data_IF_758939354670
#
_entry.id   IF_758939354670
#
_cell.length_a   1.000
_cell.length_b   1.000
_cell.length_c   1.000
_cell.angle_alpha   90.00
_cell.angle_beta   90.00
_cell.angle_gamma   90.00
#
_symmetry.space_group_name_H-M   'P 1'
#
loop_
_entity.id
_entity.type
_entity.pdbx_description
1 polymer ?
#
# COMPACT_ATOMS: atom_id res chain seq x y z
N UNK A 1 -7.26 -12.84 21.45
CA UNK A 1 -6.98 -11.06 21.46
C UNK A 1 -7.50 -10.48 19.98
N UNK A 2 -7.58 -8.94 20.10
CA UNK A 2 -7.70 -8.15 18.71
C UNK A 2 -6.27 -8.38 17.62
N UNK A 3 -6.43 -7.85 17.09
CA UNK A 3 -5.17 -8.25 15.79
C UNK A 3 -4.59 -6.56 16.35
N UNK A 4 -5.21 -5.58 16.34
CA UNK A 4 -4.93 -3.80 16.77
C UNK A 4 -3.77 -4.41 17.90
N UNK A 5 -4.28 -5.20 18.97
CA UNK A 5 -3.19 -5.77 20.25
C UNK A 5 -1.74 -5.98 20.16
N UNK A 6 -1.56 -6.76 18.94
CA UNK A 6 -0.76 -7.42 18.87
C UNK A 6 0.42 -6.49 18.72
N UNK A 7 1.71 -7.20 19.49
CA UNK A 7 3.01 -6.32 19.20
C UNK A 7 3.63 -6.33 17.86
N UNK A 8 4.60 -5.16 17.48
CA UNK A 8 5.19 -5.38 16.58
C UNK A 8 6.43 -6.22 17.17
N UNK A 9 6.69 -7.37 15.35
CA UNK A 9 7.36 -8.40 15.66
C UNK A 9 7.29 -9.74 16.57
N UNK A 10 6.03 -9.89 16.47
CA UNK A 10 4.81 -11.12 17.43
C UNK A 10 3.96 -11.36 15.93
N UNK A 11 3.64 -12.83 15.93
CA UNK A 11 3.27 -13.42 15.15
C UNK A 11 1.69 -14.01 15.87
N UNK A 12 0.72 -13.76 15.33
CA UNK A 12 -0.76 -14.31 15.50
C UNK A 12 -0.83 -15.23 14.30
N UNK A 13 -2.52 -16.51 14.90
CA UNK A 13 -3.16 -17.20 13.77
C UNK A 13 -4.58 -16.72 13.68
N UNK A 14 -4.96 -16.42 12.83
CA UNK A 14 -6.60 -15.58 12.85
C UNK A 14 -7.09 -16.71 13.52
N UNK A 15 -8.17 -16.77 14.22
CA UNK A 15 -9.38 -17.13 14.56
C UNK A 15 -10.51 -16.63 14.11
N UNK A 16 -10.61 -15.81 14.33
CA UNK A 16 -11.88 -14.92 13.30
C UNK A 16 -11.79 -14.01 12.30
N UNK A 17 -12.78 -13.75 11.58
CA UNK A 17 -12.66 -12.56 10.89
C UNK A 17 -13.79 -11.63 11.64
N UNK A 18 -14.08 -10.54 12.09
CA UNK A 18 -15.46 -9.79 11.78
C UNK A 18 -15.62 -8.94 10.82
N UNK A 19 -16.48 -8.09 10.96
CA UNK A 19 -17.21 -7.46 10.05
C UNK A 19 -18.30 -8.06 9.24
N UNK A 20 -18.97 -7.69 8.87
CA UNK A 20 -21.00 -7.78 7.96
C UNK A 20 -20.38 -7.11 6.48
N UNK A 21 -21.32 -8.08 5.81
CA UNK A 21 -21.20 -7.82 4.29
C UNK A 21 -20.05 -7.81 3.27
N UNK A 22 -19.94 -6.14 3.58
CA UNK A 22 -18.73 -6.19 2.12
C UNK A 22 -17.42 -6.36 2.63
N UNK A 23 -17.34 -6.22 3.71
CA UNK A 23 -16.24 -5.64 4.67
C UNK A 23 -15.16 -6.97 4.79
N UNK A 24 -16.53 -8.06 5.74
CA UNK A 24 -16.13 -9.26 5.38
C UNK A 24 -15.24 -10.30 4.54
N UNK A 25 -16.00 -10.28 3.37
CA UNK A 25 -15.43 -10.68 1.77
C UNK A 25 -14.28 -9.90 1.41
N UNK A 26 -14.31 -8.43 2.06
CA UNK A 26 -12.85 -7.83 1.32
C UNK A 26 -11.53 -8.54 2.29
N UNK A 27 -11.93 -8.86 3.25
CA UNK A 27 -10.82 -9.08 4.32
C UNK A 27 -10.33 -11.08 3.80
N UNK A 28 -11.46 -11.42 3.27
CA UNK A 28 -10.99 -13.17 2.64
C UNK A 28 -10.33 -12.71 1.67
N UNK A 29 -10.82 -11.61 0.79
CA UNK A 29 -10.00 -11.24 -0.59
C UNK A 29 -8.42 -10.87 -0.43
N UNK A 30 -8.37 -10.35 0.83
CA UNK A 30 -7.01 -10.03 1.06
C UNK A 30 -6.30 -10.82 1.86
N UNK A 31 -6.66 -12.08 1.65
CA UNK A 31 -6.11 -13.16 2.60
C UNK A 31 -6.40 -13.30 4.08
N UNK A 32 -6.85 -12.27 4.55
CA UNK A 32 -7.52 -12.50 5.53
C UNK A 32 -8.13 -13.35 6.09
N UNK A 33 -7.90 -14.43 6.09
CA UNK A 33 -8.50 -15.93 6.87
C UNK A 33 -8.62 -16.91 7.37
N UNK A 34 -9.41 -16.93 8.76
CA UNK A 34 -9.63 -18.15 9.69
C UNK A 34 -8.51 -18.92 9.06
N UNK A 35 -7.60 -19.36 10.28
CA UNK A 35 -6.09 -19.72 10.22
C UNK A 35 -5.10 -19.67 9.52
N UNK A 36 -5.23 -18.26 8.84
CA UNK A 36 -3.99 -17.69 8.39
C UNK A 36 -3.11 -17.41 9.65
N UNK A 37 -1.51 -17.03 9.26
CA UNK A 37 -0.53 -16.84 10.22
C UNK A 37 -0.06 -15.55 9.42
N UNK A 38 0.02 -14.49 10.51
CA UNK A 38 0.30 -13.03 10.24
C UNK A 38 1.60 -12.32 11.56
N UNK A 39 2.16 -11.86 10.74
CA UNK A 39 3.42 -11.52 11.71
C UNK A 39 3.47 -9.52 11.66
N UNK A 40 3.15 -8.89 12.69
CA UNK A 40 3.17 -7.45 12.40
C UNK A 40 4.36 -6.95 12.58
N UNK A 41 4.48 -6.46 11.19
CA UNK A 41 5.87 -5.81 10.83
C UNK A 41 6.35 -4.13 11.08
N UNK A 42 4.84 -3.47 11.55
CA UNK A 42 5.33 -2.25 12.10
C UNK A 42 4.15 -1.27 11.98
N UNK A 43 3.65 -0.36 12.73
CA UNK A 43 2.95 0.76 13.01
C UNK A 43 3.58 2.29 11.91
N UNK A 44 2.86 2.40 11.16
CA UNK A 44 2.82 4.06 11.39
C UNK A 44 3.51 4.89 11.96
N UNK A 45 3.87 5.97 11.74
CA UNK A 45 4.50 6.93 12.68
C UNK A 45 3.72 7.33 13.89
N UNK A 46 2.32 7.68 13.37
CA UNK A 46 1.60 8.49 13.86
C UNK A 46 0.35 7.37 14.73
N UNK A 47 0.92 6.14 14.78
CA UNK A 47 -0.02 4.50 15.48
C UNK A 47 -0.84 4.11 14.41
N UNK A 48 -1.43 4.75 13.12
CA UNK A 48 -2.37 4.44 11.94
C UNK A 48 -1.44 4.39 10.70
N UNK A 49 -1.90 3.24 10.07
CA UNK A 49 -1.91 2.04 9.82
C UNK A 49 -1.39 1.19 10.32
N UNK A 50 -1.50 0.24 10.83
CA UNK A 50 -0.09 -0.69 11.10
C UNK A 50 -0.44 -2.07 9.82
N UNK A 51 1.01 -1.99 9.40
CA UNK A 51 1.76 -3.01 8.69
C UNK A 51 2.15 -4.69 9.03
N UNK A 52 1.12 -5.31 8.24
CA UNK A 52 1.35 -6.84 8.96
C UNK A 52 1.77 -7.66 7.48
N UNK A 53 2.44 -9.12 7.90
CA UNK A 53 3.02 -9.75 6.65
C UNK A 53 2.11 -10.91 7.19
N UNK A 54 1.38 -11.11 5.76
CA UNK A 54 0.41 -12.65 5.35
C UNK A 54 0.93 -13.23 3.85
N UNK A 55 1.08 -14.34 4.22
CA UNK A 55 0.97 -15.46 2.78
C UNK A 55 2.34 -14.42 2.06
N UNK A 56 3.31 -14.29 2.97
CA UNK A 56 4.70 -13.61 2.09
C UNK A 56 4.45 -12.23 1.97
N UNK A 57 3.61 -11.69 1.63
CA UNK A 57 3.13 -10.12 1.70
C UNK A 57 3.10 -9.78 2.31
N UNK A 58 3.14 -7.74 2.13
CA UNK A 58 2.85 -6.74 3.75
C UNK A 58 1.58 -5.90 2.76
N UNK A 59 0.54 -6.60 4.24
CA UNK A 59 -0.56 -5.71 4.02
C UNK A 59 -0.56 -4.66 5.10
N UNK A 60 -1.20 -3.24 4.46
CA UNK A 60 -1.70 -2.28 5.22
C UNK A 60 -2.89 -2.71 5.75
N UNK A 61 -3.08 -2.50 7.06
CA UNK A 61 -4.58 -2.19 7.64
C UNK A 61 -4.65 -1.04 8.46
N UNK A 62 -5.89 -0.14 8.72
CA UNK A 62 -6.37 0.53 9.65
C UNK A 62 -6.40 -0.21 10.56
N UNK A 63 -6.11 0.31 12.24
CA UNK A 63 -6.81 -0.26 13.40
C UNK A 63 -7.84 -0.49 13.81
N UNK A 64 -9.02 0.32 13.15
CA UNK A 64 -10.08 0.40 13.26
C UNK A 64 -10.77 -1.26 12.85
N UNK A 65 -10.22 -1.31 11.85
CA UNK A 65 -10.53 -2.79 10.77
C UNK A 65 -9.50 -4.03 11.63
N UNK A 66 -8.40 -3.48 12.03
CA UNK A 66 -7.55 -4.71 12.25
C UNK A 66 -8.68 -4.85 14.43
N UNK A 67 -9.32 -3.77 14.57
CA UNK A 67 -10.01 -4.51 15.47
C UNK A 67 -11.18 -5.23 15.31
N UNK A 68 -11.45 -5.69 14.58
CA UNK A 68 -12.33 -6.53 13.75
C UNK A 68 -11.82 -7.82 13.73
N UNK A 69 -10.54 -8.13 13.79
CA UNK A 69 -10.03 -9.74 13.45
C UNK A 69 -9.91 -9.86 15.21
N UNK A 70 -10.08 -11.11 15.48
CA UNK A 70 -9.87 -11.94 15.98
C UNK A 70 -8.47 -13.28 16.37
N UNK A 71 -7.44 -13.28 16.89
CA UNK A 71 -6.19 -13.86 16.77
C UNK A 71 -5.29 -14.19 18.24
N UNK A 72 -4.99 -15.46 17.96
CA UNK A 72 -4.67 -16.18 18.64
C UNK A 72 -2.65 -15.66 18.70
N UNK A 73 -2.11 -15.30 19.48
CA UNK A 73 -0.71 -15.62 19.28
C UNK A 73 -0.03 -16.73 19.46
N UNK A 74 0.85 -16.64 18.69
CA UNK A 74 1.55 -18.17 17.93
C UNK A 74 3.17 -17.36 18.21
N UNK A 75 3.93 -18.03 18.76
CA UNK A 75 5.67 -18.29 18.80
C UNK A 75 5.72 -18.66 17.29
N UNK A 76 5.98 -18.28 16.72
CA UNK A 76 6.77 -18.63 15.55
C UNK A 76 7.88 -19.26 15.50
N UNK A 77 8.98 -20.09 15.63
CA UNK A 77 10.44 -19.57 15.58
C UNK A 77 10.38 -18.49 14.82
N UNK A 78 11.63 -17.66 15.68
CA UNK A 78 12.57 -16.86 14.81
C UNK A 78 13.05 -17.81 13.50
N UNK A 79 12.73 -17.03 12.58
CA UNK A 79 13.30 -17.10 11.21
C UNK A 79 14.74 -16.42 11.38
N UNK A 80 16.02 -17.19 12.19
CA UNK A 80 17.37 -16.49 12.65
C UNK A 80 16.93 -15.45 12.12
N UNK A 81 17.30 -13.80 11.87
CA UNK A 81 17.89 -13.03 11.24
C UNK A 81 19.35 -13.12 10.80
N UNK A 82 19.51 -14.10 10.53
CA UNK A 82 20.55 -14.92 9.52
C UNK A 82 19.10 -13.81 8.28
N UNK A 83 20.05 -12.49 7.36
CA UNK A 83 19.50 -12.11 6.00
C UNK A 83 19.57 -13.37 4.87
N UNK A 84 17.88 -14.03 4.99
CA UNK A 84 17.96 -14.00 4.01
C UNK A 84 17.98 -13.67 2.98
N UNK A 85 19.78 -13.54 2.60
CA UNK A 85 19.87 -12.73 1.44
C UNK A 85 18.46 -12.90 0.61
N UNK A 86 18.07 -11.68 0.05
CA UNK A 86 17.18 -11.30 -0.31
C UNK A 86 17.85 -11.47 -2.05
N UNK A 87 18.15 -13.10 -2.69
CA UNK A 87 18.24 -13.37 -3.82
C UNK A 87 18.79 -12.14 -4.41
N UNK A 88 19.82 -11.77 -4.50
CA UNK A 88 20.41 -9.96 -4.86
C UNK A 88 19.19 -9.79 -5.92
N UNK A 89 18.34 -8.96 -5.93
CA UNK A 89 17.48 -8.67 -6.96
C UNK A 89 17.86 -8.66 -8.35
N UNK A 90 18.24 -9.06 -8.66
CA UNK A 90 18.90 -8.36 -10.54
C UNK A 90 17.58 -7.47 -10.52
N UNK A 91 17.89 -6.11 -10.11
CA UNK A 91 16.83 -5.46 -10.47
C UNK A 91 15.85 -5.79 -11.42
N UNK A 92 14.49 -6.20 -11.91
CA UNK A 92 14.52 -6.49 -13.60
C UNK A 92 14.50 -5.45 -14.25
N UNK A 93 15.04 -5.72 -15.27
CA UNK A 93 15.71 -4.43 -16.24
C UNK A 93 14.14 -4.02 -16.22
N UNK A 94 14.04 -3.24 -15.81
CA UNK A 94 12.82 -1.73 -16.58
C UNK A 94 13.19 -1.00 -16.98
N UNK A 95 12.18 -0.43 -18.09
CA UNK A 95 12.45 0.47 -18.93
C UNK A 95 12.83 1.69 -18.13
N UNK A 96 12.71 2.01 -17.06
CA UNK A 96 13.45 3.12 -16.70
C UNK A 96 13.03 4.72 -16.83
N UNK A 97 11.84 4.60 -17.62
CA UNK A 97 11.53 5.89 -18.07
C UNK A 97 10.79 7.08 -16.91
N UNK A 98 11.58 8.05 -17.00
CA UNK A 98 11.47 9.36 -16.06
C UNK A 98 12.59 8.66 -14.47
N UNK A 99 13.40 7.78 -14.48
CA UNK A 99 14.26 7.57 -13.77
C UNK A 99 15.97 8.53 -13.65
N UNK A 100 16.20 9.43 -12.86
CA UNK A 100 17.46 10.07 -13.02
C UNK A 100 19.02 8.83 -13.24
N UNK A 101 19.23 8.65 -13.55
CA UNK A 101 20.73 7.79 -13.61
C UNK A 101 20.69 6.75 -14.41
N UNK A 102 22.06 6.61 -15.17
CA UNK A 102 22.47 5.51 -15.83
C UNK A 102 21.87 5.24 -16.78
N UNK A 103 20.72 5.35 -17.80
CA UNK A 103 19.94 5.06 -18.58
C UNK A 103 19.58 6.46 -19.92
N UNK A 104 19.12 7.38 -19.02
CA UNK A 104 19.22 8.99 -19.56
C UNK A 104 20.05 9.89 -18.87
N UNK A 105 21.19 10.21 -19.55
CA UNK A 105 21.65 11.57 -19.24
C UNK A 105 20.81 13.01 -19.22
N UNK A 106 21.13 14.25 -18.69
CA UNK A 106 19.82 15.32 -18.45
C UNK A 106 20.57 15.52 -20.24
N UNK A 107 19.36 15.40 -21.23
CA UNK A 107 19.39 16.42 -22.41
C UNK A 107 19.44 15.09 -23.41
N UNK A 108 19.03 13.94 -23.07
CA UNK A 108 19.26 12.60 -24.43
C UNK A 108 18.29 12.59 -25.06
N UNK A 109 17.38 13.04 -24.20
CA UNK A 109 15.66 12.86 -24.93
C UNK A 109 15.44 13.99 -25.97
N UNK A 110 14.31 13.57 -26.83
CA UNK A 110 13.58 14.71 -27.41
C UNK A 110 12.78 15.00 -27.10
N UNK A 111 12.97 16.52 -26.28
CA UNK A 111 11.57 17.69 -25.82
C UNK A 111 10.55 17.27 -25.88
N UNK A 112 9.49 17.03 -25.46
CA UNK A 112 7.80 17.02 -25.80
C UNK A 112 7.43 18.51 -25.86
N UNK A 113 6.90 18.59 -27.33
CA UNK A 113 6.10 20.10 -27.70
C UNK A 113 6.03 20.87 -26.32
N UNK A 114 5.91 22.16 -25.83
CA UNK A 114 5.62 22.76 -24.89
C UNK A 114 4.38 22.68 -24.92
N UNK A 115 3.53 22.86 -25.32
CA UNK A 115 1.79 22.33 -25.22
C UNK A 115 1.27 20.89 -24.93
N UNK A 116 2.33 20.12 -25.15
CA UNK A 116 1.87 18.99 -24.72
C UNK A 116 1.55 18.25 -22.98
N UNK A 117 0.24 18.42 -22.90
CA UNK A 117 -0.06 17.71 -21.57
C UNK A 117 0.56 16.46 -20.73
N UNK A 118 1.17 16.20 -19.78
CA UNK A 118 2.04 15.39 -19.09
C UNK A 118 0.37 15.21 -18.34
N UNK A 119 0.97 13.65 -18.34
CA UNK A 119 -0.30 12.49 -17.48
C UNK A 119 0.46 11.69 -16.82
N UNK A 120 0.32 11.87 -15.50
CA UNK A 120 0.96 10.77 -14.47
C UNK A 120 -0.26 10.07 -14.05
N UNK A 121 0.18 8.45 -13.77
CA UNK A 121 -0.97 7.76 -12.69
C UNK A 121 -0.38 7.24 -11.59
N UNK A 122 -1.46 7.64 -10.39
CA UNK A 122 -0.71 7.05 -8.91
C UNK A 122 -1.10 5.56 -9.21
N UNK A 123 -0.40 4.48 -9.04
CA UNK A 123 -0.73 3.22 -8.82
C UNK A 123 -0.04 2.40 -7.34
N UNK A 124 -0.40 1.59 -6.38
CA UNK A 124 -0.10 1.12 -5.36
C UNK A 124 -0.88 0.13 -5.00
N UNK A 125 -0.24 -0.66 -4.27
CA UNK A 125 -1.37 -1.25 -2.84
C UNK A 125 -2.62 -0.41 -2.07
N UNK A 126 -3.32 -0.76 -1.71
CA UNK A 126 -4.67 -0.45 -0.98
C UNK A 126 -3.59 0.43 0.06
N UNK A 127 -4.62 1.31 1.13
CA UNK A 127 -3.97 2.27 1.88
C UNK A 127 -2.58 2.62 2.04
N UNK A 128 -2.04 2.38 0.56
CA UNK A 128 -0.37 3.16 0.71
C UNK A 128 -0.17 4.88 0.14
N UNK A 129 -1.53 4.91 0.73
CA UNK A 129 -1.36 6.96 0.54
C UNK A 129 -1.43 7.75 -0.86
N UNK A 130 -2.11 7.04 -2.14
CA UNK A 130 -2.41 7.25 -2.94
C UNK A 130 -3.34 8.41 -3.23
N UNK A 131 -4.59 8.19 -2.65
CA UNK A 131 -5.46 9.67 -2.86
C UNK A 131 -4.44 10.87 -1.72
N UNK A 132 -4.04 10.90 -0.63
CA UNK A 132 -3.46 11.48 -0.13
C UNK A 132 -1.98 12.47 -0.93
N UNK A 133 -1.47 11.54 -1.80
CA UNK A 133 -0.47 12.43 -2.73
C UNK A 133 -0.96 12.92 -3.79
N UNK A 134 -2.36 12.29 -4.19
CA UNK A 134 -3.32 13.10 -5.10
C UNK A 134 -3.88 14.72 -4.70
N UNK A 135 -4.25 14.70 -3.73
CA UNK A 135 -4.59 15.65 -2.53
C UNK A 135 -3.67 16.81 -2.84
N UNK A 136 -2.49 16.31 -1.93
CA UNK A 136 -1.07 17.26 -1.41
C UNK A 136 -0.92 18.11 -3.47
N UNK A 137 -0.72 16.69 -4.38
CA UNK A 137 -0.54 17.46 -5.84
C UNK A 137 -1.34 18.77 -6.24
N UNK A 138 -2.57 17.85 -5.95
CA UNK A 138 -3.60 18.67 -6.87
C UNK A 138 -4.31 19.69 -6.10
N UNK A 139 -4.41 19.77 -5.01
CA UNK A 139 -5.28 20.51 -3.78
C UNK A 139 -6.17 20.39 -3.19
N UNK A 140 -6.66 19.29 -3.87
CA UNK A 140 -8.43 19.08 -3.58
C UNK A 140 -8.24 18.23 -2.34
N UNK A 141 -9.59 18.36 -1.80
CA UNK A 141 -10.16 17.29 -0.11
C UNK A 141 -10.94 16.38 -1.21
N UNK A 142 -10.10 15.50 -1.79
CA UNK A 142 -11.38 14.34 -2.33
C UNK A 142 -10.83 12.98 -0.74
N UNK A 143 -11.71 12.64 -0.68
CA UNK A 143 -12.50 11.68 0.73
C UNK A 143 -12.32 10.56 0.74
N UNK A 144 -11.16 9.88 1.22
CA UNK A 144 -10.73 8.72 1.33
C UNK A 144 -11.87 7.84 2.24
N UNK A 145 -13.01 7.35 1.62
CA UNK A 145 -13.74 6.52 1.94
C UNK A 145 -13.21 4.94 1.92
N UNK A 146 -13.29 4.34 3.31
CA UNK A 146 -12.86 3.28 3.28
C UNK A 146 -14.01 1.90 2.98
N UNK A 147 -14.56 1.65 2.26
CA UNK A 147 -15.41 0.73 1.58
C UNK A 147 -15.41 -0.38 1.34
N UNK A 148 -15.89 -1.04 1.50
CA UNK A 148 -14.81 -2.74 1.04
C UNK A 148 -15.65 -2.69 -0.54
N UNK A 149 -14.35 -2.83 -1.47
CA UNK A 149 -14.71 -2.69 -2.76
C UNK A 149 -14.28 -1.62 -3.60
N UNK A 150 -12.60 -1.05 -2.86
CA UNK A 150 -12.04 -0.37 -3.99
C UNK A 150 -12.38 1.25 -3.92
N UNK A 151 -11.76 2.25 -4.10
CA UNK A 151 -11.78 3.66 -5.05
C UNK A 151 -11.87 3.16 -5.96
N UNK A 152 -12.83 2.61 -6.72
CA UNK A 152 -13.32 2.84 -8.27
C UNK A 152 -13.20 3.94 -9.08
N UNK A 153 -13.59 4.75 -8.28
CA UNK A 153 -13.71 6.30 -9.04
C UNK A 153 -12.25 6.85 -9.66
N UNK A 154 -11.95 6.74 -10.66
CA UNK A 154 -10.65 7.13 -11.58
C UNK A 154 -10.95 8.55 -11.42
N UNK A 155 -9.99 9.37 -10.52
CA UNK A 155 -9.96 10.80 -10.40
C UNK A 155 -8.62 11.33 -10.93
N UNK A 156 -9.15 12.85 -11.72
CA UNK A 156 -8.04 13.28 -12.37
C UNK A 156 -7.94 15.17 -12.02
N UNK A 157 -7.28 15.39 -11.80
CA UNK A 157 -6.94 16.47 -11.10
C UNK A 157 -5.40 16.65 -11.92
N UNK A 158 -5.24 18.32 -12.12
CA UNK A 158 -3.82 19.57 -12.48
C UNK A 158 -3.09 19.80 -11.34
N UNK A 159 -1.62 19.24 -11.42
CA UNK A 159 -0.88 19.99 -10.58
C UNK A 159 -0.92 21.28 -10.06
N UNK A 160 -0.79 21.84 -8.68
CA UNK A 160 -0.75 23.37 -8.28
C UNK A 160 0.31 23.41 -9.08
N UNK A 161 0.17 25.05 -9.89
CA UNK A 161 1.59 26.11 -10.46
C UNK A 161 2.01 24.98 -11.50
N UNK A 162 1.17 23.73 -11.92
CA UNK A 162 1.16 23.20 -13.18
C UNK A 162 0.11 23.49 -13.99
N UNK A 163 -0.05 24.06 -15.14
CA UNK A 163 -1.70 23.61 -15.91
C UNK A 163 -1.52 22.51 -16.93
N UNK A 164 -0.02 22.43 -17.68
CA UNK A 164 -0.29 21.53 -18.64
C UNK A 164 0.05 19.88 -17.69
N UNK A 165 -0.53 19.37 -17.14
CA UNK A 165 -0.29 18.49 -15.75
C UNK A 165 -1.96 17.61 -15.54
N UNK A 166 -1.71 16.50 -15.94
CA UNK A 166 -3.06 15.31 -15.81
C UNK A 166 -2.28 14.19 -14.80
N UNK A 167 -3.18 14.16 -13.24
CA UNK A 167 -3.04 13.65 -12.78
C UNK A 167 -3.68 12.51 -12.32
N UNK A 168 -4.07 11.32 -12.37
CA UNK A 168 -4.93 9.88 -12.34
C UNK A 168 -4.27 9.63 -11.30
N UNK A 169 -5.50 9.45 -10.06
CA UNK A 169 -5.82 8.30 -8.74
C UNK A 169 -6.19 6.90 -9.26
N UNK A 170 -5.66 5.99 -9.11
CA UNK A 170 -6.70 4.58 -9.65
C UNK A 170 -6.42 3.37 -8.27
#
# INVERSE_FOLDING_TARGET
MKLKDLKVGKSGKIIAVGGEGALRQHFLDMGVIPGAELTVTKFAPMGDPMELRIHGYELTLRLADAAKIDVEPIELPKETDEPRRRPKTTKPSHPGLGETGKFHPKGSGTPLPEDQTLTFALVGNQNSGKTTLFNQLTGSKQHVGNFPGVTVDRKDGVIRGYPDTLVTDL
#
